data_IF_981549410602
#
_entry.id   IF_981549410602
#
_cell.length_a   1.000
_cell.length_b   1.000
_cell.length_c   1.000
_cell.angle_alpha   90.00
_cell.angle_beta   90.00
_cell.angle_gamma   90.00
#
_symmetry.space_group_name_H-M   'P 1'
#
loop_
_entity.id
_entity.type
_entity.pdbx_description
1 polymer ?
#
# COMPACT_ATOMS: atom_id res chain seq x y z
N UNK A 1 8.40 10.42 -27.48
CA UNK A 1 7.75 9.61 -26.57
C UNK A 1 8.04 9.85 -24.81
N UNK A 2 7.74 10.39 -24.28
CA UNK A 2 7.80 10.56 -22.77
C UNK A 2 7.55 8.79 -22.59
N UNK A 3 8.73 8.60 -20.91
CA UNK A 3 8.69 7.70 -20.52
C UNK A 3 7.53 7.06 -19.63
N UNK A 4 6.62 7.78 -19.69
CA UNK A 4 5.26 7.73 -18.74
C UNK A 4 4.04 7.27 -19.70
N UNK A 5 4.85 7.61 -21.06
CA UNK A 5 2.99 7.29 -21.80
C UNK A 5 3.10 5.64 -21.96
N UNK A 6 3.94 5.51 -21.43
CA UNK A 6 4.27 3.44 -21.68
C UNK A 6 3.36 2.77 -19.73
N UNK A 7 3.10 3.43 -19.32
CA UNK A 7 2.40 2.99 -17.97
C UNK A 7 1.19 3.05 -18.18
N UNK A 8 0.45 1.94 -18.64
CA UNK A 8 -1.04 1.71 -18.56
C UNK A 8 -0.70 0.71 -17.24
N UNK A 9 -1.74 1.49 -16.12
CA UNK A 9 -2.07 0.70 -14.71
C UNK A 9 -2.60 -0.67 -15.22
N UNK A 10 -2.49 -1.66 -14.37
CA UNK A 10 -3.51 -2.65 -14.08
C UNK A 10 -4.82 -2.14 -13.52
N UNK A 11 -5.51 -2.23 -14.45
CA UNK A 11 -6.85 -1.49 -14.17
C UNK A 11 -7.63 -2.59 -13.43
N UNK A 12 -7.62 -3.95 -13.87
CA UNK A 12 -8.11 -5.41 -13.75
C UNK A 12 -7.79 -5.92 -12.03
N UNK A 13 -6.32 -5.67 -11.91
CA UNK A 13 -5.84 -5.81 -10.54
C UNK A 13 -6.69 -4.83 -9.60
N UNK A 14 -6.56 -3.83 -9.98
CA UNK A 14 -6.92 -2.83 -9.05
C UNK A 14 -7.98 -3.09 -8.80
N UNK A 15 -8.89 -3.14 -9.97
CA UNK A 15 -10.59 -3.34 -9.13
C UNK A 15 -10.22 -4.74 -8.40
N UNK A 16 -9.70 -6.04 -8.17
CA UNK A 16 -10.10 -6.91 -7.83
C UNK A 16 -9.21 -6.51 -6.60
N UNK A 17 -8.48 -5.75 -6.43
CA UNK A 17 -7.81 -5.13 -4.96
C UNK A 17 -9.22 -4.38 -4.16
N UNK A 18 -9.48 -3.60 -4.73
CA UNK A 18 -10.36 -2.99 -4.40
C UNK A 18 -11.40 -3.47 -3.62
N UNK A 19 -12.11 -4.69 -4.91
CA UNK A 19 -13.64 -5.22 -4.37
C UNK A 19 -13.40 -6.59 -2.82
N UNK A 20 -11.58 -6.88 -3.02
CA UNK A 20 -11.19 -7.34 -1.83
C UNK A 20 -11.69 -6.94 -0.75
N UNK A 21 -10.73 -5.94 -0.93
CA UNK A 21 -10.58 -4.88 0.58
C UNK A 21 -12.01 -4.73 0.97
N UNK A 22 -12.92 -3.93 -0.08
CA UNK A 22 -13.91 -3.66 0.41
C UNK A 22 -14.92 -4.85 0.87
N UNK A 23 -14.80 -6.24 0.36
CA UNK A 23 -15.66 -7.15 0.75
C UNK A 23 -15.88 -7.72 2.57
N UNK A 24 -13.96 -7.25 2.65
CA UNK A 24 -13.94 -7.66 4.14
C UNK A 24 -13.11 -5.76 4.79
N UNK A 25 -14.09 -5.34 4.81
CA UNK A 25 -14.00 -4.01 5.18
C UNK A 25 -13.65 -4.06 7.20
N UNK A 26 -12.19 -3.36 7.41
CA UNK A 26 -11.66 -3.68 9.11
C UNK A 26 -11.41 -2.43 9.51
N UNK A 27 -11.87 -2.10 10.92
CA UNK A 27 -12.04 -0.87 11.48
C UNK A 27 -10.67 -0.30 11.69
N UNK A 28 -10.35 0.95 12.35
CA UNK A 28 -9.07 1.42 12.97
C UNK A 28 -8.83 0.89 13.95
N UNK A 29 -7.41 0.24 13.52
CA UNK A 29 -6.32 -0.51 14.37
C UNK A 29 -6.68 -2.27 14.30
N UNK A 30 -7.17 -2.31 13.39
CA UNK A 30 -7.66 -3.60 13.30
C UNK A 30 -7.58 -4.11 12.12
N UNK A 31 -7.04 -3.66 10.93
CA UNK A 31 -6.78 -3.98 9.85
C UNK A 31 -5.67 -4.88 9.40
N UNK A 32 -5.99 -6.04 10.32
CA UNK A 32 -4.80 -7.26 10.17
C UNK A 32 -4.78 -7.70 8.87
N UNK A 33 -6.10 -8.43 7.96
CA UNK A 33 -5.98 -8.81 6.73
C UNK A 33 -5.93 -7.83 5.67
N UNK A 34 -5.91 -6.63 5.66
CA UNK A 34 -5.84 -5.39 4.88
C UNK A 34 -4.32 -5.06 4.51
N UNK A 35 -3.59 -4.66 6.33
CA UNK A 35 -2.17 -4.72 6.62
C UNK A 35 -1.16 -5.92 5.85
N UNK A 36 -1.74 -6.94 6.18
CA UNK A 36 -0.86 -8.36 5.23
C UNK A 36 -1.02 -7.95 3.67
N UNK A 37 -1.68 -7.98 3.43
CA UNK A 37 -2.22 -7.80 2.00
C UNK A 37 -1.37 -7.00 1.40
N UNK A 38 -1.34 -5.31 1.63
CA UNK A 38 -0.63 -4.63 1.40
C UNK A 38 0.87 -4.70 1.84
N UNK A 39 1.11 -5.66 2.72
CA UNK A 39 2.75 -6.17 2.66
C UNK A 39 3.46 -6.92 1.75
N UNK A 40 2.54 -7.88 1.56
CA UNK A 40 2.47 -9.08 0.35
C UNK A 40 2.73 -8.01 -0.64
N UNK A 41 1.99 -7.22 -1.05
CA UNK A 41 1.81 -6.45 -2.80
C UNK A 41 3.29 -5.61 -2.85
N UNK A 42 3.94 -5.24 -1.40
CA UNK A 42 4.91 -4.44 -1.35
C UNK A 42 6.08 -4.72 -1.31
N UNK A 43 6.29 -6.47 -0.94
CA UNK A 43 7.27 -7.40 -0.88
C UNK A 43 7.34 -7.92 -2.44
N UNK A 44 6.26 -8.35 -3.11
CA UNK A 44 6.87 -8.68 -4.32
C UNK A 44 7.05 -7.93 -5.86
N UNK A 45 6.59 -6.85 -5.08
CA UNK A 45 7.12 -5.47 -6.33
C UNK A 45 8.79 -4.97 -5.84
N UNK A 46 9.21 -5.88 -4.70
CA UNK A 46 10.45 -5.24 -4.50
C UNK A 46 10.83 -4.47 -3.45
N UNK A 47 10.21 -3.58 -2.60
CA UNK A 47 10.24 -2.94 -1.79
C UNK A 47 10.61 -3.33 -0.46
N UNK A 48 11.56 -2.76 0.72
CA UNK A 48 11.97 -2.88 1.78
C UNK A 48 10.80 -2.71 3.04
N UNK A 49 10.34 -3.78 3.32
CA UNK A 49 8.54 -3.39 3.75
C UNK A 49 8.74 -4.07 5.16
N UNK A 50 8.30 -2.79 6.24
CA UNK A 50 7.97 -2.54 7.51
C UNK A 50 6.58 -2.76 7.53
N UNK A 51 6.52 -3.97 8.15
CA UNK A 51 5.48 -4.02 8.63
C UNK A 51 5.13 -3.74 10.23
N UNK A 52 3.78 -3.63 10.62
CA UNK A 52 3.19 -3.48 12.24
C UNK A 52 3.49 -2.24 12.81
N UNK A 53 3.59 -1.26 11.85
CA UNK A 53 3.62 0.18 12.85
C UNK A 53 2.68 0.69 13.19
N UNK A 54 2.71 1.10 14.57
CA UNK A 54 1.35 1.12 15.17
C UNK A 54 0.12 0.01 15.25
N UNK A 55 0.82 -0.95 15.26
CA UNK A 55 -0.33 -2.18 15.03
C UNK A 55 -0.38 -2.74 13.56
N UNK A 56 -0.77 -2.00 12.70
CA UNK A 56 -1.25 -2.81 11.50
C UNK A 56 -0.88 -1.95 10.42
N UNK A 57 -0.14 -0.71 10.86
CA UNK A 57 0.75 0.08 9.64
C UNK A 57 1.78 -0.89 8.99
N UNK A 58 2.12 0.05 7.71
CA UNK A 58 3.42 -0.61 6.54
C UNK A 58 3.48 0.52 5.79
N UNK A 59 4.80 0.14 6.25
CA UNK A 59 5.95 1.14 5.34
C UNK A 59 7.03 0.37 4.50
N UNK A 60 6.75 0.97 2.85
CA UNK A 60 7.96 0.18 2.00
C UNK A 60 8.60 1.41 1.63
N UNK A 61 9.77 0.78 1.48
CA UNK A 61 11.14 2.07 0.95
C UNK A 61 11.56 1.19 -0.54
N UNK A 62 11.41 1.85 -1.54
CA UNK A 62 12.40 1.31 -2.84
C UNK A 62 13.40 2.84 -2.23
N UNK A 63 14.21 2.04 -3.08
CA UNK A 63 15.86 2.62 -3.02
C UNK A 63 16.14 2.16 -4.40
N UNK A 64 17.12 2.99 -5.60
CA UNK A 64 17.54 3.00 -6.68
C UNK A 64 18.90 3.49 -6.18
N UNK A 65 19.60 2.62 -6.42
CA UNK A 65 21.59 3.27 -6.44
C UNK A 65 22.05 3.22 -5.12
N UNK A 66 23.88 3.40 -5.61
CA UNK A 66 24.45 4.00 -4.51
C UNK A 66 24.24 4.84 -4.27
N UNK A 67 23.91 5.69 -2.99
CA UNK A 67 24.46 7.01 -2.48
C UNK A 67 25.53 7.36 -2.09
N UNK A 68 26.67 7.91 -2.64
CA UNK A 68 28.28 7.65 -1.98
C UNK A 68 28.38 8.85 -1.20
N UNK A 69 27.35 8.82 -0.18
CA UNK A 69 27.08 10.08 0.94
C UNK A 69 26.48 11.33 0.90
N UNK A 70 25.63 11.35 -0.59
CA UNK A 70 24.79 12.11 -0.89
C UNK A 70 23.78 12.01 -0.88
N UNK A 71 22.86 13.28 0.29
CA UNK A 71 21.44 13.29 0.36
C UNK A 71 20.34 13.26 -0.91
N UNK A 72 19.98 12.06 -1.48
CA UNK A 72 18.36 12.22 -2.21
C UNK A 72 17.03 12.78 -1.54
N UNK A 73 16.60 13.17 -2.55
CA UNK A 73 15.32 13.79 -2.62
C UNK A 73 14.38 12.71 -2.38
N UNK A 74 13.47 12.71 -1.43
CA UNK A 74 12.77 11.47 -1.07
C UNK A 74 11.10 11.92 -1.06
N UNK A 75 10.18 11.15 -2.16
CA UNK A 75 9.13 11.07 -2.48
C UNK A 75 7.49 9.99 -1.40
N UNK A 76 7.37 10.82 -0.14
CA UNK A 76 6.32 9.80 0.27
C UNK A 76 4.96 9.89 0.09
N UNK A 77 4.87 8.87 -0.87
CA UNK A 77 2.90 8.35 -1.08
C UNK A 77 2.32 7.80 0.21
N UNK A 78 1.28 7.84 1.31
CA UNK A 78 0.43 7.57 1.81
C UNK A 78 -0.92 7.64 1.53
N UNK A 79 -1.55 6.85 2.27
CA UNK A 79 -2.83 6.11 2.06
C UNK A 79 -3.13 5.44 3.94
N UNK A 80 -4.59 5.38 3.60
CA UNK A 80 -5.32 4.97 4.73
C UNK A 80 -6.20 3.69 4.25
N UNK A 81 -6.26 2.53 5.41
CA UNK A 81 -6.55 1.17 5.03
C UNK A 81 -7.71 0.86 5.55
N UNK A 82 -8.10 1.88 6.64
CA UNK A 82 -9.21 1.61 7.66
C UNK A 82 -10.52 1.64 7.30
N UNK A 83 -11.80 1.23 7.35
CA UNK A 83 -12.58 1.07 6.95
C UNK A 83 -13.56 1.85 8.75
N UNK A 84 -14.81 3.03 8.04
CA UNK A 84 -16.04 3.28 8.64
C UNK A 84 -16.49 2.08 9.14
N UNK A 85 -17.22 2.12 10.64
CA UNK A 85 -18.44 1.61 11.03
C UNK A 85 -19.55 1.95 10.06
N UNK A 86 -19.99 0.99 9.40
CA UNK A 86 -20.94 1.41 8.62
C UNK A 86 -22.06 0.49 9.69
N UNK A 87 -23.25 1.94 10.26
CA UNK A 87 -24.73 0.80 10.30
C UNK A 87 -25.67 1.08 9.27
N UNK A 88 -25.49 -0.65 8.67
CA UNK A 88 -26.52 -0.99 8.24
C UNK A 88 -27.50 -1.88 8.57
N UNK A 89 -28.42 -0.88 9.87
CA UNK A 89 -29.32 -0.97 9.94
C UNK A 89 -29.76 -1.95 11.61
N UNK A 90 -29.96 -1.58 12.89
CA UNK A 90 -30.72 -2.61 13.82
C UNK A 90 -31.78 -2.71 13.59
#
# INVERSE_FOLDING_TARGET
MNTIDRFIPDEAAMKTWRQAIHQHPELGFNEFSTSRFVADCLAQWGFEVHPGIATTGVVGTLSWGNSGGERRPCLGLRADMDALLSWVHA
#
